data_IF_652258442463
#
_entry.id   IF_652258442463
#
_cell.length_a   1.000
_cell.length_b   1.000
_cell.length_c   1.000
_cell.angle_alpha   90.00
_cell.angle_beta   90.00
_cell.angle_gamma   90.00
#
_symmetry.space_group_name_H-M   'P 1'
#
loop_
_entity.id
_entity.type
_entity.pdbx_description
1 polymer ?
#
# COMPACT_ATOMS: atom_id res chain seq x y z
N UNK A 1 -13.61 -1.04 15.19
CA UNK A 1 -11.84 -0.77 14.47
C UNK A 1 -11.07 -2.27 13.98
N UNK A 2 -10.71 -2.74 14.97
CA UNK A 2 -9.87 -3.92 14.91
C UNK A 2 -10.83 -5.22 14.09
N UNK A 3 -12.19 -5.77 14.29
CA UNK A 3 -12.78 -6.54 13.38
C UNK A 3 -13.51 -5.98 12.42
N UNK A 4 -12.81 -5.06 11.80
CA UNK A 4 -14.02 -4.24 10.88
C UNK A 4 -15.20 -3.60 10.48
N UNK A 5 -15.17 -3.23 11.46
CA UNK A 5 -16.19 -2.30 12.09
C UNK A 5 -16.42 -0.97 11.28
N UNK A 6 -17.77 -0.37 10.87
CA UNK A 6 -18.10 0.80 10.53
C UNK A 6 -17.98 2.23 11.20
N UNK A 7 -16.78 2.09 11.89
CA UNK A 7 -16.62 3.01 13.16
C UNK A 7 -16.40 4.37 13.02
N UNK A 8 -16.08 4.84 11.45
CA UNK A 8 -16.65 6.01 11.02
C UNK A 8 -17.88 6.10 10.75
N UNK A 9 -18.57 6.20 11.31
CA UNK A 9 -20.41 6.45 11.37
C UNK A 9 -20.70 7.62 10.07
N UNK A 10 -19.88 8.83 10.42
CA UNK A 10 -20.22 10.18 9.25
C UNK A 10 -20.14 9.55 7.72
N UNK A 11 -19.65 8.45 7.56
CA UNK A 11 -18.71 7.99 5.88
C UNK A 11 -19.21 6.97 6.22
N UNK A 12 -19.90 6.00 7.07
CA UNK A 12 -20.00 4.77 7.03
C UNK A 12 -19.19 3.80 6.46
N UNK A 13 -17.87 3.80 7.16
CA UNK A 13 -16.62 2.89 6.57
C UNK A 13 -16.34 2.25 7.50
N UNK A 14 -15.43 1.30 7.50
CA UNK A 14 -14.42 0.82 8.15
C UNK A 14 -12.90 1.72 8.44
N UNK A 15 -12.35 1.53 9.74
CA UNK A 15 -10.78 2.40 9.23
C UNK A 15 -10.05 0.76 10.32
N UNK A 16 -9.31 0.69 8.81
CA UNK A 16 -8.29 -0.21 8.84
C UNK A 16 -7.04 0.10 8.50
N UNK A 17 -6.10 0.85 8.63
CA UNK A 17 -4.72 1.01 8.35
C UNK A 17 -4.15 -0.25 9.22
N UNK A 18 -4.79 -0.26 10.24
CA UNK A 18 -3.96 -2.02 10.76
C UNK A 18 -4.31 -2.74 9.94
N UNK A 19 -5.16 -3.46 9.34
CA UNK A 19 -4.83 -4.52 7.95
C UNK A 19 -3.72 -4.11 7.54
N UNK A 20 -3.54 -2.82 7.12
CA UNK A 20 -2.01 -3.20 6.05
C UNK A 20 -0.65 -3.40 6.91
N UNK A 21 -0.32 -3.17 8.08
CA UNK A 21 0.08 -3.90 8.67
C UNK A 21 0.02 -5.44 9.47
N UNK A 22 -1.08 -6.20 8.96
CA UNK A 22 -1.34 -7.69 10.10
C UNK A 22 -0.31 -8.28 9.34
N UNK A 23 0.78 -8.74 10.18
CA UNK A 23 1.71 -9.86 9.76
C UNK A 23 1.20 -11.25 10.13
N UNK A 24 0.55 -11.39 11.36
CA UNK A 24 0.10 -12.98 11.54
C UNK A 24 -1.40 -13.10 10.15
N UNK A 25 -1.62 -12.72 8.94
CA UNK A 25 -2.88 -12.73 8.17
C UNK A 25 -3.99 -13.45 8.59
N UNK A 26 -4.17 -13.08 9.99
CA UNK A 26 -5.46 -13.05 11.01
C UNK A 26 -6.85 -12.74 9.81
N UNK A 27 -7.65 -13.19 9.41
CA UNK A 27 -8.93 -12.96 8.15
C UNK A 27 -9.67 -11.62 9.07
N UNK A 28 -9.75 -10.28 8.49
CA UNK A 28 -10.25 -9.01 9.08
C UNK A 28 -11.48 -8.91 7.46
N UNK A 29 -13.02 -9.20 8.20
CA UNK A 29 -13.69 -9.20 7.14
C UNK A 29 -14.48 -7.46 7.29
N UNK A 30 -14.80 -7.12 5.95
CA UNK A 30 -15.46 -6.19 5.87
C UNK A 30 -16.52 -6.13 4.52
N UNK A 31 -17.55 -6.39 4.96
CA UNK A 31 -18.93 -6.38 3.98
C UNK A 31 -18.88 -7.84 3.24
N UNK A 32 -18.76 -8.82 4.79
CA UNK A 32 -18.81 -10.62 4.53
C UNK A 32 -17.29 -10.90 3.46
N UNK A 33 -16.41 -9.91 3.28
CA UNK A 33 -15.18 -10.39 2.44
C UNK A 33 -13.89 -10.36 3.49
N UNK A 34 -13.12 -11.42 3.65
CA UNK A 34 -11.85 -10.70 4.31
C UNK A 34 -10.68 -10.12 3.29
N UNK A 35 -9.96 -9.08 3.73
CA UNK A 35 -9.52 -8.21 3.17
C UNK A 35 -8.05 -8.59 3.08
N UNK A 36 -7.32 -9.25 3.83
CA UNK A 36 -6.52 -10.16 3.69
C UNK A 36 -5.43 -10.42 2.39
N UNK A 37 -6.60 -11.13 1.97
CA UNK A 37 -6.17 -11.46 0.24
C UNK A 37 -5.18 -10.25 -0.59
N UNK A 38 -6.19 -8.97 -0.62
CA UNK A 38 -5.95 -7.91 -1.44
C UNK A 38 -4.69 -7.43 -0.94
N UNK A 39 -4.94 -6.71 0.27
CA UNK A 39 -3.53 -6.05 0.86
C UNK A 39 -2.24 -7.06 0.58
N UNK A 40 -2.12 -8.38 0.81
CA UNK A 40 -1.34 -9.26 0.23
C UNK A 40 -0.54 -9.57 -1.19
N UNK A 41 -1.36 -8.88 -1.78
CA UNK A 41 -1.93 -9.07 -3.43
C UNK A 41 -0.88 -7.34 -3.36
N UNK A 42 -1.32 -6.47 -3.49
CA UNK A 42 -0.68 -5.26 -3.63
C UNK A 42 0.38 -5.08 -3.04
N UNK A 43 1.07 -5.84 -2.17
CA UNK A 43 2.15 -6.10 -1.34
C UNK A 43 3.31 -6.45 -2.48
N UNK A 44 2.94 -7.61 -2.97
CA UNK A 44 3.62 -8.52 -3.61
C UNK A 44 3.67 -7.79 -5.02
N UNK A 45 2.79 -6.95 -5.48
CA UNK A 45 2.87 -5.98 -6.78
C UNK A 45 3.89 -4.83 -6.47
N UNK A 46 4.03 -4.49 -5.30
CA UNK A 46 4.78 -3.91 -5.24
C UNK A 46 6.15 -3.93 -4.33
N UNK A 47 6.47 -5.46 -4.44
CA UNK A 47 7.85 -5.84 -3.93
C UNK A 47 8.47 -5.98 -5.38
N UNK A 48 7.43 -6.89 -6.20
CA UNK A 48 8.17 -6.99 -7.76
C UNK A 48 8.12 -5.40 -8.29
N UNK A 49 7.10 -4.79 -8.00
CA UNK A 49 7.70 -3.08 -9.15
C UNK A 49 9.28 -2.82 -8.31
N UNK A 50 9.49 -2.34 -6.87
CA UNK A 50 10.44 -1.86 -6.46
C UNK A 50 11.38 -2.94 -6.84
N UNK A 51 11.85 -3.94 -7.13
CA UNK A 51 13.03 -4.95 -7.26
C UNK A 51 13.45 -5.05 -8.33
N UNK A 52 12.74 -4.37 -9.83
CA UNK A 52 12.67 -4.23 -10.80
C UNK A 52 13.52 -2.81 -11.18
N UNK A 53 12.78 -2.00 -10.34
CA UNK A 53 13.76 -0.53 -10.08
C UNK A 53 14.81 -0.57 -9.51
N UNK A 54 14.74 -1.12 -8.29
CA UNK A 54 16.13 -0.73 -7.91
C UNK A 54 17.19 -2.31 -8.47
N UNK A 55 17.14 -3.07 -9.22
CA UNK A 55 18.18 -3.95 -9.58
C UNK A 55 18.54 -3.13 -11.25
N UNK A 56 17.49 -2.35 -11.89
CA UNK A 56 17.70 -1.42 -12.84
C UNK A 56 17.47 -2.46 -14.17
N UNK A 57 16.38 -3.58 -13.43
CA UNK A 57 15.91 -4.05 -14.88
C UNK A 57 15.25 -3.32 -15.63
N UNK A 58 14.15 -2.62 -14.22
CA UNK A 58 13.31 -1.50 -15.09
C UNK A 58 14.62 -0.68 -15.64
N UNK A 59 13.87 -0.38 -17.34
CA UNK A 59 14.89 0.91 -17.97
C UNK A 59 14.02 1.80 -18.50
N UNK A 60 14.18 2.76 -18.19
CA UNK A 60 13.56 4.19 -19.43
C UNK A 60 13.37 3.68 -20.29
N UNK A 61 12.78 4.96 -21.23
CA UNK A 61 12.67 4.84 -23.20
C UNK A 61 13.83 5.02 -23.57
N UNK A 62 14.96 5.00 -23.15
CA UNK A 62 16.31 5.25 -23.77
C UNK A 62 17.08 3.46 -23.62
N UNK A 63 16.47 2.59 -22.46
CA UNK A 63 17.15 1.53 -22.01
C UNK A 63 17.79 1.74 -20.66
N UNK A 64 18.18 2.96 -20.39
CA UNK A 64 18.77 3.48 -19.19
C UNK A 64 18.04 3.41 -17.90
N UNK A 65 19.06 2.63 -17.00
CA UNK A 65 18.10 2.44 -15.61
C UNK A 65 17.60 3.46 -14.78
N UNK A 66 16.67 3.70 -14.19
CA UNK A 66 16.41 4.28 -13.60
C UNK A 66 17.04 4.83 -12.35
N UNK A 67 17.72 5.87 -12.13
CA UNK A 67 17.98 6.75 -11.22
C UNK A 67 17.33 7.56 -10.25
N UNK A 68 16.51 8.29 -10.61
CA UNK A 68 15.56 9.24 -9.83
C UNK A 68 13.77 8.56 -9.35
N UNK A 69 13.57 8.64 -8.59
CA UNK A 69 12.29 8.40 -8.42
C UNK A 69 11.24 10.08 -7.78
N UNK A 70 10.41 10.34 -8.25
CA UNK A 70 9.84 11.80 -8.05
C UNK A 70 8.32 11.46 -7.76
N UNK A 71 8.04 11.62 -6.46
CA UNK A 71 6.68 11.53 -5.94
C UNK A 71 5.85 12.87 -6.09
N UNK A 72 4.84 12.64 -6.83
CA UNK A 72 3.84 13.78 -7.24
C UNK A 72 2.67 13.32 -6.24
N UNK A 73 2.18 14.12 -5.34
CA UNK A 73 1.03 14.40 -4.14
C UNK A 73 1.10 15.35 -3.23
N UNK A 74 -0.16 15.51 -2.44
CA UNK A 74 -0.50 16.37 -1.68
C UNK A 74 -1.03 15.44 -0.60
N UNK A 75 -0.69 16.68 0.99
CA UNK A 75 -1.56 15.77 2.03
C UNK A 75 -0.87 14.59 2.62
N UNK A 76 -1.90 13.54 2.87
CA UNK A 76 -1.53 12.40 3.55
C UNK A 76 -0.78 11.55 2.62
N UNK A 77 -0.57 11.97 1.18
CA UNK A 77 -0.25 11.24 -0.15
C UNK A 77 1.42 11.61 0.42
N UNK A 78 1.88 12.58 0.51
CA UNK A 78 3.19 13.34 0.31
C UNK A 78 3.53 13.40 1.65
N UNK A 79 3.16 14.00 2.89
CA UNK A 79 3.38 14.09 4.46
C UNK A 79 3.68 13.05 5.03
N UNK A 80 3.14 11.72 4.74
CA UNK A 80 3.76 10.87 5.30
C UNK A 80 5.32 10.17 4.79
N UNK A 81 4.69 10.31 3.34
CA UNK A 81 6.27 10.01 2.42
C UNK A 81 7.78 10.87 3.03
N UNK A 82 7.85 11.87 3.06
CA UNK A 82 8.24 12.96 3.30
C UNK A 82 9.17 12.61 4.46
N UNK A 83 8.16 12.21 5.62
CA UNK A 83 8.83 11.83 7.23
C UNK A 83 9.63 10.50 7.16
N UNK A 84 9.08 9.47 6.31
CA UNK A 84 9.43 8.06 6.45
C UNK A 84 10.93 7.83 5.43
N UNK A 85 11.33 8.93 4.65
CA UNK A 85 12.49 8.80 3.69
C UNK A 85 13.81 9.36 4.78
#
# INVERSE_FOLDING_TARGET
MFAGSKINFTEDRAVLHVALRNRSNDPIIVDGKDVMPDVNRVLGQMRTFSDKVRSGEWKGYTGKAITDVINIGIGGSDLVRKASY
#
